data_IF_739767182714
#
_entry.id   IF_739767182714
#
_cell.length_a   1.000
_cell.length_b   1.000
_cell.length_c   1.000
_cell.angle_alpha   90.00
_cell.angle_beta   90.00
_cell.angle_gamma   90.00
#
_symmetry.space_group_name_H-M   'P 1'
#
loop_
_entity.id
_entity.type
_entity.pdbx_description
1 polymer ?
#
# COMPACT_ATOMS: atom_id res chain seq x y z
N UNK A 1 11.44 17.91 29.92
CA UNK A 1 10.13 16.79 28.75
C UNK A 1 8.99 17.89 28.37
N UNK A 2 9.31 18.66 27.12
CA UNK A 2 8.22 19.19 26.38
C UNK A 2 6.86 18.32 25.86
N UNK A 3 5.80 18.54 26.14
CA UNK A 3 4.30 17.64 25.76
C UNK A 3 4.56 17.97 24.06
N UNK A 4 4.24 16.63 23.88
CA UNK A 4 4.01 15.99 22.46
C UNK A 4 2.53 16.46 21.86
N UNK A 5 2.73 17.75 21.53
CA UNK A 5 1.44 18.39 21.00
C UNK A 5 1.12 17.54 20.12
N UNK A 6 -0.35 17.89 20.37
CA UNK A 6 -1.47 16.73 19.49
C UNK A 6 -1.60 16.77 18.10
N UNK A 7 0.09 17.45 17.53
CA UNK A 7 -0.15 17.75 15.95
C UNK A 7 0.05 16.25 15.20
N UNK A 8 -1.39 16.25 14.50
CA UNK A 8 -1.32 14.84 13.22
C UNK A 8 0.51 14.98 12.72
N UNK A 9 0.63 13.36 13.05
CA UNK A 9 2.08 12.71 12.37
C UNK A 9 1.69 11.73 11.01
N UNK A 10 2.74 12.28 10.18
CA UNK A 10 2.38 11.41 8.82
C UNK A 10 3.60 10.59 8.59
N UNK A 11 3.51 9.62 8.17
CA UNK A 11 4.45 8.10 8.22
C UNK A 11 4.73 8.25 6.59
N UNK A 12 5.75 8.15 6.08
CA UNK A 12 6.18 7.08 5.11
C UNK A 12 7.40 6.19 5.16
N UNK A 13 6.42 4.83 4.38
CA UNK A 13 7.71 3.69 4.28
C UNK A 13 8.81 3.74 2.99
N UNK A 14 9.78 3.79 3.30
CA UNK A 14 11.04 3.39 2.04
C UNK A 14 12.06 2.75 2.03
N UNK A 15 12.81 3.16 1.29
CA UNK A 15 13.50 2.77 0.75
C UNK A 15 15.03 3.10 2.40
N UNK A 16 15.93 2.23 2.59
CA UNK A 16 16.77 2.18 3.70
C UNK A 16 17.55 3.75 3.30
N UNK A 17 18.11 4.11 3.88
CA UNK A 17 20.14 5.03 4.04
C UNK A 17 19.45 6.60 4.00
N UNK A 18 18.03 7.22 4.18
CA UNK A 18 17.54 8.73 3.98
C UNK A 18 17.89 8.92 5.89
N UNK A 19 17.98 10.56 5.89
CA UNK A 19 18.25 10.89 7.43
C UNK A 19 17.00 12.22 7.08
N UNK A 20 17.01 12.54 8.69
CA UNK A 20 16.21 13.49 8.80
C UNK A 20 16.97 14.98 8.33
N UNK A 21 16.25 15.84 7.50
CA UNK A 21 16.52 16.88 6.40
C UNK A 21 16.52 16.29 4.79
N UNK A 22 16.85 14.96 4.81
CA UNK A 22 16.40 14.75 3.40
C UNK A 22 15.04 15.15 2.88
N UNK A 23 14.47 15.39 1.55
CA UNK A 23 13.69 15.14 0.45
C UNK A 23 13.36 14.15 -0.08
N UNK A 24 12.18 13.27 0.16
CA UNK A 24 11.86 12.76 -0.13
C UNK A 24 11.24 12.94 -1.94
N UNK A 25 11.72 12.47 -2.86
CA UNK A 25 11.34 12.99 -4.34
C UNK A 25 10.75 11.91 -5.14
N UNK A 26 9.69 12.20 -5.96
CA UNK A 26 8.73 11.36 -6.57
C UNK A 26 9.67 10.33 -7.61
N UNK A 27 9.18 9.11 -8.09
CA UNK A 27 9.54 8.00 -9.10
C UNK A 27 9.93 8.77 -9.79
N UNK A 28 9.28 9.82 -10.49
CA UNK A 28 9.72 10.79 -11.64
C UNK A 28 10.82 11.22 -11.81
N UNK A 29 11.02 12.05 -10.50
CA UNK A 29 12.32 13.16 -10.03
C UNK A 29 13.52 12.27 -10.25
N UNK A 30 13.20 11.07 -9.62
CA UNK A 30 14.00 9.87 -9.33
C UNK A 30 14.39 9.14 -10.36
N UNK A 31 14.10 9.12 -11.82
CA UNK A 31 13.56 8.26 -12.84
C UNK A 31 14.57 7.59 -13.05
N UNK A 32 15.92 8.12 -13.25
CA UNK A 32 17.57 8.04 -13.60
C UNK A 32 18.70 7.44 -12.33
N UNK A 33 17.40 7.33 -11.18
CA UNK A 33 18.21 6.57 -10.19
C UNK A 33 17.64 5.25 -9.91
N UNK A 34 15.86 5.11 -10.41
CA UNK A 34 15.40 4.03 -10.16
C UNK A 34 16.48 2.58 -10.55
N UNK A 35 16.42 1.53 -9.41
CA UNK A 35 16.64 0.22 -9.57
C UNK A 35 16.18 -0.35 -10.64
N UNK A 36 16.94 -1.47 -11.01
CA UNK A 36 16.04 -2.67 -12.32
C UNK A 36 14.87 -3.14 -11.76
N UNK A 37 14.49 -3.56 -10.37
CA UNK A 37 13.04 -3.87 -9.91
C UNK A 37 12.30 -3.04 -9.69
N UNK A 38 12.40 -1.27 -9.51
CA UNK A 38 11.78 -0.48 -9.51
C UNK A 38 11.51 0.51 -10.92
N UNK A 39 12.13 0.02 -11.69
CA UNK A 39 12.20 -0.13 -13.36
C UNK A 39 10.97 -0.95 -13.67
N UNK A 40 11.29 -1.61 -13.29
CA UNK A 40 10.17 -2.88 -13.97
C UNK A 40 8.74 -2.93 -13.43
N UNK A 41 8.46 -2.37 -11.95
CA UNK A 41 7.74 -2.05 -10.96
C UNK A 41 6.88 -0.82 -11.62
N UNK A 42 7.46 0.13 -12.29
CA UNK A 42 6.93 1.12 -12.91
C UNK A 42 6.26 1.13 -14.23
N UNK A 43 7.06 0.16 -15.02
CA UNK A 43 6.55 -0.20 -16.27
C UNK A 43 5.20 -1.18 -16.39
N UNK A 44 5.34 -2.15 -15.45
CA UNK A 44 3.87 -2.56 -14.77
C UNK A 44 3.08 -2.13 -14.61
N UNK A 45 3.41 -0.21 -13.68
CA UNK A 45 2.14 0.34 -13.68
C UNK A 45 1.59 1.08 -14.47
N UNK A 46 2.92 1.50 -15.00
CA UNK A 46 2.24 1.86 -16.69
C UNK A 46 1.48 1.12 -17.79
N UNK A 47 1.98 0.41 -17.89
CA UNK A 47 1.23 -0.98 -18.90
C UNK A 47 -0.29 -1.05 -18.34
N UNK A 48 -0.82 -1.22 -16.79
CA UNK A 48 -1.88 -1.19 -16.36
C UNK A 48 -2.27 0.61 -16.44
N UNK A 49 -1.93 1.05 -16.87
CA UNK A 49 -2.48 2.38 -17.24
C UNK A 49 -2.51 3.50 -16.51
N UNK A 50 -1.49 3.56 -15.09
CA UNK A 50 -1.19 4.58 -14.16
C UNK A 50 -2.80 3.95 -13.43
N UNK A 51 -3.22 3.04 -12.22
CA UNK A 51 -4.49 3.99 -12.22
C UNK A 51 -3.88 5.11 -11.04
N UNK A 52 -4.85 5.94 -10.72
CA UNK A 52 -5.12 6.72 -9.91
C UNK A 52 -4.47 6.80 -8.19
N UNK A 53 -4.32 5.45 -8.46
CA UNK A 53 -3.56 4.48 -7.07
C UNK A 53 -1.83 4.36 -7.15
N UNK A 54 -1.03 5.12 -7.94
CA UNK A 54 0.13 5.25 -8.42
C UNK A 54 0.65 6.59 -9.16
N UNK A 55 0.65 7.40 -8.84
CA UNK A 55 0.88 8.27 -9.64
C UNK A 55 2.26 8.56 -9.57
N UNK A 56 3.18 8.53 -10.90
CA UNK A 56 4.78 8.35 -10.59
C UNK A 56 5.13 9.94 -9.87
N UNK A 57 4.66 11.13 -10.36
CA UNK A 57 4.88 12.61 -9.44
C UNK A 57 4.46 12.31 -8.16
N UNK A 58 3.67 11.87 -7.37
CA UNK A 58 3.72 11.66 -6.14
C UNK A 58 5.02 10.82 -5.49
N UNK A 59 4.40 11.52 -4.19
CA UNK A 59 5.55 10.33 -2.72
C UNK A 59 4.37 10.32 -1.65
N UNK A 60 3.79 9.39 -1.31
CA UNK A 60 2.68 8.66 -0.23
C UNK A 60 3.04 8.96 1.02
N UNK A 61 2.07 9.19 2.10
CA UNK A 61 2.13 9.14 3.27
C UNK A 61 0.71 9.01 4.03
N UNK A 62 0.90 8.43 5.35
CA UNK A 62 -0.40 8.22 6.02
C UNK A 62 -0.25 8.27 7.38
N UNK A 63 -1.37 8.83 8.30
CA UNK A 63 -1.29 8.75 8.98
C UNK A 63 -1.24 7.66 10.34
N UNK A 64 -1.79 6.37 9.43
CA UNK A 64 -1.32 4.98 9.90
C UNK A 64 0.16 4.96 9.59
N UNK A 65 0.58 4.55 10.89
CA UNK A 65 2.21 4.22 10.74
C UNK A 65 2.13 2.65 10.89
N UNK A 66 1.50 1.37 10.89
CA UNK A 66 1.23 -0.25 10.33
C UNK A 66 1.38 0.04 8.72
N UNK A 67 0.13 0.72 8.30
CA UNK A 67 0.34 1.17 6.62
C UNK A 67 1.74 1.29 6.00
N UNK A 68 1.93 2.61 7.04
CA UNK A 68 3.67 2.82 6.08
C UNK A 68 4.12 1.59 6.31
N UNK A 69 4.63 0.90 7.52
CA UNK A 69 4.78 0.00 7.53
C UNK A 69 5.59 -1.44 7.02
N UNK A 70 4.05 -2.04 6.35
CA UNK A 70 3.69 -2.64 5.13
C UNK A 70 4.17 -2.38 4.34
N UNK A 71 3.95 -1.16 3.73
CA UNK A 71 3.95 -0.87 2.67
C UNK A 71 6.03 -1.11 2.57
N UNK A 72 6.50 -0.59 3.33
CA UNK A 72 7.57 -0.38 3.22
C UNK A 72 8.82 -1.80 3.50
N UNK A 73 7.66 -2.99 3.88
CA UNK A 73 8.04 -3.79 3.96
C UNK A 73 7.97 -4.82 2.67
N UNK A 74 6.69 -4.40 1.76
CA UNK A 74 6.79 -5.33 0.82
C UNK A 74 7.54 -4.57 -0.66
N UNK A 75 7.40 -3.42 -0.32
CA UNK A 75 7.53 -2.58 -1.84
C UNK A 75 9.66 -2.70 -1.89
N UNK A 76 10.10 -2.77 -0.57
CA UNK A 76 11.47 -2.55 -0.54
C UNK A 76 12.14 -3.77 -0.47
N UNK A 77 12.83 -4.40 -1.43
CA UNK A 77 13.57 -5.21 -1.72
C UNK A 77 14.77 -5.32 -0.13
N UNK A 78 14.51 -6.79 0.57
CA UNK A 78 15.11 -6.91 1.69
C UNK A 78 14.74 -5.87 2.66
N UNK A 79 13.39 -5.56 3.01
CA UNK A 79 13.07 -4.80 3.90
C UNK A 79 13.40 -3.04 3.47
N UNK A 80 11.94 -1.99 4.21
CA UNK A 80 12.21 -0.61 4.21
C UNK A 80 12.65 -0.15 5.89
N UNK A 81 12.57 1.09 6.02
CA UNK A 81 12.65 1.91 7.25
C UNK A 81 11.68 3.02 7.04
N UNK A 82 10.77 3.23 8.12
CA UNK A 82 10.00 4.18 8.78
C UNK A 82 10.15 5.56 8.76
N UNK A 83 9.79 6.52 8.26
CA UNK A 83 10.22 7.92 7.90
C UNK A 83 8.99 8.78 8.29
N UNK A 84 9.34 9.76 9.91
CA UNK A 84 8.03 10.83 10.01
C UNK A 84 8.39 11.90 8.56
N UNK A 85 7.34 12.25 8.38
CA UNK A 85 7.43 13.42 7.11
C UNK A 85 6.77 14.49 7.57
N UNK A 86 6.95 15.55 6.70
CA UNK A 86 6.17 16.74 6.17
C UNK A 86 5.67 17.20 4.96
N UNK A 87 4.57 17.11 4.19
CA UNK A 87 4.46 17.78 2.68
C UNK A 87 5.30 18.64 2.68
N UNK A 88 5.73 18.46 1.19
CA UNK A 88 6.28 19.96 0.75
C UNK A 88 6.10 20.21 -0.69
N UNK A 89 5.69 21.19 -1.16
CA UNK A 89 4.84 22.53 0.03
C UNK A 89 3.97 21.75 0.62
N UNK A 90 3.78 22.41 1.90
CA UNK A 90 2.71 22.17 2.87
C UNK A 90 1.14 21.90 2.09
N UNK A 91 1.14 22.83 1.48
CA UNK A 91 -0.75 23.25 0.67
C UNK A 91 -0.72 22.16 -0.19
N UNK A 92 0.01 21.35 -1.23
CA UNK A 92 0.23 20.40 -1.87
C UNK A 92 -0.64 19.23 -1.50
N UNK A 93 -0.61 19.02 -0.02
CA UNK A 93 -1.00 17.66 0.44
C UNK A 93 -2.57 17.27 -0.04
N UNK A 94 -2.86 16.23 -0.77
CA UNK A 94 -4.05 15.67 -1.73
C UNK A 94 -4.16 14.65 -0.36
N UNK A 95 -5.38 13.91 -0.74
CA UNK A 95 -6.21 12.46 -0.12
C UNK A 95 -5.60 11.33 -1.01
N UNK A 96 -4.91 10.38 -0.68
CA UNK A 96 -4.69 9.00 -1.36
C UNK A 96 -5.94 8.25 -1.89
N UNK A 97 -6.53 8.45 -3.43
CA UNK A 97 -7.98 7.92 -3.70
C UNK A 97 -7.68 6.43 -3.41
N UNK A 98 -6.71 5.49 -3.23
CA UNK A 98 -6.76 4.42 -2.57
C UNK A 98 -7.06 3.89 -0.91
N UNK A 99 -6.49 4.77 -0.16
CA UNK A 99 -6.67 4.31 1.21
C UNK A 99 -7.76 5.05 2.03
N UNK A 100 -8.81 6.26 1.26
CA UNK A 100 -9.28 6.49 2.22
C UNK A 100 -8.86 7.74 3.36
N UNK A 101 -9.81 7.83 4.12
CA UNK A 101 -9.38 8.39 5.55
C UNK A 101 -8.22 8.39 6.12
N UNK A 102 -7.10 9.00 6.25
CA UNK A 102 -5.77 9.37 6.72
C UNK A 102 -4.34 8.52 5.52
N UNK A 103 -4.86 8.63 4.72
CA UNK A 103 -4.10 8.33 3.82
C UNK A 103 -3.69 9.46 2.61
N UNK A 104 -2.40 10.25 1.85
CA UNK A 104 -1.95 11.41 1.25
C UNK A 104 -0.73 11.34 0.61
N UNK A 105 -0.95 12.12 -0.25
CA UNK A 105 0.04 12.33 -1.30
C UNK A 105 0.38 13.89 -1.66
N UNK A 106 2.01 14.15 -2.12
CA UNK A 106 2.09 15.19 -2.24
C UNK A 106 3.02 14.89 -3.13
N UNK A 107 3.72 15.98 -3.90
CA UNK A 107 4.82 16.00 -5.06
C UNK A 107 6.05 15.63 -4.46
N UNK A 108 6.30 16.01 -3.03
CA UNK A 108 7.43 15.73 -2.32
C UNK A 108 7.16 15.85 -1.17
N UNK A 109 8.14 15.44 0.23
CA UNK A 109 7.83 15.27 1.35
C UNK A 109 9.03 15.06 2.07
N UNK A 110 9.42 16.37 3.10
CA UNK A 110 10.84 16.50 3.75
C UNK A 110 10.51 15.35 5.00
N UNK A 111 11.90 14.47 5.17
CA UNK A 111 11.99 14.28 6.50
C UNK A 111 12.30 14.40 7.44
N UNK A 112 11.38 14.36 9.07
CA UNK A 112 11.63 15.05 9.92
C UNK A 112 12.63 14.43 10.64
N UNK A 113 12.28 12.71 10.70
CA UNK A 113 13.00 11.89 11.67
C UNK A 113 12.84 10.29 11.11
N UNK A 114 14.05 9.45 10.81
CA UNK A 114 13.91 8.32 10.94
C UNK A 114 13.27 7.89 12.18
N UNK A 115 12.80 6.99 12.20
CA UNK A 115 11.55 6.11 13.85
C UNK A 115 11.66 4.93 13.68
N UNK A 116 11.86 4.12 12.30
CA UNK A 116 12.78 2.61 12.30
C UNK A 116 13.56 3.00 11.23
N UNK A 117 14.87 2.49 11.38
CA UNK A 117 15.76 2.15 10.46
C UNK A 117 15.57 0.34 9.75
N UNK A 118 14.93 -0.25 9.86
CA UNK A 118 14.91 -1.61 9.56
C UNK A 118 14.03 -2.42 10.12
N UNK A 119 12.53 -2.35 8.92
CA UNK A 119 11.27 -2.46 9.23
C UNK A 119 11.52 -4.40 9.81
N UNK A 120 11.21 -4.70 10.87
CA UNK A 120 10.98 -5.92 11.48
C UNK A 120 9.07 -6.46 11.53
N UNK A 121 9.16 -6.85 10.36
CA UNK A 121 7.83 -7.49 9.77
C UNK A 121 7.63 -8.77 9.17
N UNK A 122 7.09 -9.70 9.41
CA UNK A 122 6.61 -11.52 8.48
C UNK A 122 6.34 -10.72 6.75
N UNK A 123 5.98 -11.33 5.97
CA UNK A 123 5.01 -10.98 5.15
C UNK A 123 3.58 -10.84 5.12
N UNK A 124 3.09 -12.02 6.13
CA UNK A 124 1.74 -12.11 6.62
C UNK A 124 1.38 -10.62 7.23
N UNK A 125 2.38 -10.38 8.59
CA UNK A 125 2.35 -9.08 8.99
C UNK A 125 2.19 -7.84 8.16
N UNK A 126 2.94 -7.73 7.21
CA UNK A 126 2.88 -6.62 6.63
C UNK A 126 1.53 -6.71 5.45
N UNK A 127 0.81 -7.33 5.03
CA UNK A 127 -0.16 -7.75 4.20
C UNK A 127 -1.20 -7.44 4.62
N UNK A 128 -1.59 -8.05 6.29
CA UNK A 128 -2.47 -7.72 7.03
C UNK A 128 -2.25 -5.89 7.65
N UNK A 129 -0.94 -5.18 7.40
CA UNK A 129 -1.12 -4.03 7.23
C UNK A 129 -1.48 -3.00 6.17
N UNK A 130 -1.48 -3.63 5.17
CA UNK A 130 -1.72 -3.32 4.12
C UNK A 130 -3.10 -3.38 3.38
N UNK A 131 -3.80 -4.66 4.18
CA UNK A 131 -5.17 -4.72 3.43
C UNK A 131 -6.03 -4.54 4.47
N UNK A 132 -5.98 -4.71 5.81
CA UNK A 132 -7.05 -4.58 7.19
C UNK A 132 -7.51 -3.28 7.11
N UNK A 133 -8.70 -3.23 6.95
CA UNK A 133 -9.37 -1.98 6.88
C UNK A 133 -9.29 -0.48 5.61
N UNK A 134 -8.46 -1.51 4.86
CA UNK A 134 -8.47 -0.66 3.49
C UNK A 134 -8.73 -1.74 2.07
N UNK A 135 -9.11 -2.90 2.38
CA UNK A 135 -9.28 -3.99 1.35
C UNK A 135 -11.26 -4.33 1.31
N UNK A 136 -12.00 -3.48 1.00
CA UNK A 136 -13.31 -4.32 1.19
C UNK A 136 -13.78 -4.17 -0.10
N UNK A 137 -15.45 -5.23 -0.18
CA UNK A 137 -15.76 -5.21 -1.29
C UNK A 137 -16.85 -3.67 -1.09
N UNK A 138 -17.49 -3.72 -2.01
CA UNK A 138 -18.50 -2.62 -2.49
C UNK A 138 -19.42 -2.34 -0.84
N UNK A 139 -19.53 -3.05 -0.43
CA UNK A 139 -20.52 -3.19 0.91
C UNK A 139 -19.92 -2.98 2.25
N UNK A 140 -18.46 -2.80 2.14
CA UNK A 140 -17.81 -2.78 3.14
C UNK A 140 -17.17 -3.71 3.73
N UNK A 141 -17.85 -4.46 3.26
CA UNK A 141 -17.34 -5.99 4.06
C UNK A 141 -15.46 -6.12 3.54
N UNK A 142 -14.59 -6.78 4.79
CA UNK A 142 -13.67 -6.87 4.46
C UNK A 142 -13.06 -7.85 3.53
N UNK A 143 -12.23 -7.81 2.88
CA UNK A 143 -11.50 -9.01 1.69
C UNK A 143 -11.22 -9.90 2.06
N UNK A 144 -10.41 -10.00 3.03
CA UNK A 144 -9.50 -11.02 3.67
C UNK A 144 -9.76 -11.00 5.22
N UNK A 145 -9.48 -12.17 6.14
CA UNK A 145 -9.74 -12.77 7.43
C UNK A 145 -8.60 -12.36 7.76
N UNK A 146 -8.55 -11.94 9.10
CA UNK A 146 -7.67 -11.90 9.85
C UNK A 146 -6.13 -12.82 10.35
N UNK A 147 -6.08 -14.47 9.41
CA UNK A 147 -5.49 -15.06 8.86
C UNK A 147 -4.96 -14.31 7.39
N UNK A 148 -5.64 -13.47 7.03
CA UNK A 148 -5.36 -13.53 5.53
C UNK A 148 -5.86 -13.92 4.22
N UNK A 149 -6.63 -15.15 4.80
CA UNK A 149 -7.48 -15.80 3.97
C UNK A 149 -8.64 -15.08 2.72
N UNK A 150 -9.23 -15.31 1.66
CA UNK A 150 -9.89 -14.72 0.66
C UNK A 150 -11.21 -14.86 1.76
N UNK A 151 -12.06 -13.61 1.78
CA UNK A 151 -13.57 -13.46 2.08
C UNK A 151 -14.18 -13.17 0.56
N UNK A 152 -15.33 -14.15 0.36
CA UNK A 152 -15.76 -14.11 -0.62
C UNK A 152 -16.90 -12.73 -0.65
N UNK A 153 -17.16 -12.18 -1.69
CA UNK A 153 -18.04 -10.98 -1.90
C UNK A 153 -19.71 -11.47 -1.63
N UNK A 154 -20.69 -10.32 -1.35
CA UNK A 154 -22.08 -10.35 -1.16
C UNK A 154 -22.60 -11.13 -1.83
N UNK A 155 -22.29 -11.00 -3.52
CA UNK A 155 -22.51 -11.70 -4.92
C UNK A 155 -22.33 -13.03 -4.85
N UNK A 156 -21.18 -14.05 -3.87
CA UNK A 156 -21.04 -15.25 -3.82
C UNK A 156 -21.27 -15.58 -2.55
N UNK A 157 -21.47 -14.96 -1.55
CA UNK A 157 -22.54 -15.18 -0.24
C UNK A 157 -23.84 -15.58 -0.52
N UNK A 158 -24.39 -14.97 -1.45
CA UNK A 158 -25.81 -14.90 -1.85
C UNK A 158 -26.11 -16.02 -3.00
N UNK A 159 -25.35 -16.71 -3.10
CA UNK A 159 -25.01 -17.85 -4.02
C UNK A 159 -24.61 -19.09 -3.11
N UNK A 160 -24.64 -18.94 -1.61
CA UNK A 160 -24.39 -19.65 -0.76
C UNK A 160 -22.62 -20.05 -0.78
N UNK A 161 -21.81 -19.61 -1.18
CA UNK A 161 -20.36 -19.99 -0.72
C UNK A 161 -20.33 -19.17 0.32
N UNK A 162 -18.71 -19.97 0.58
CA UNK A 162 -18.58 -19.80 2.31
C UNK A 162 -16.54 -19.15 2.21
N UNK A 163 -16.19 -18.80 3.30
CA UNK A 163 -14.66 -18.35 3.02
C UNK A 163 -13.90 -19.91 2.92
N UNK A 164 -14.63 -21.12 3.49
CA UNK A 164 -14.09 -22.43 3.71
C UNK A 164 -13.88 -23.00 1.82
N UNK A 165 -15.26 -22.82 0.62
CA UNK A 165 -14.72 -22.85 -0.47
C UNK A 165 -13.80 -22.11 -1.40
N UNK A 166 -13.25 -21.43 -0.62
CA UNK A 166 -12.03 -20.84 -1.34
C UNK A 166 -10.55 -20.39 -0.65
N UNK A 167 -10.24 -21.47 0.73
CA UNK A 167 -8.94 -21.37 1.29
C UNK A 167 -7.90 -21.97 0.39
N UNK A 168 -8.45 -22.69 -0.96
CA UNK A 168 -7.42 -23.18 -1.68
C UNK A 168 -6.71 -22.39 -2.07
N UNK A 169 -7.38 -21.28 -2.47
CA UNK A 169 -6.41 -20.22 -3.14
C UNK A 169 -5.25 -19.45 -1.84
N UNK A 170 -4.92 -19.69 -1.10
CA UNK A 170 -4.21 -19.53 0.17
C UNK A 170 -4.36 -17.76 0.64
N UNK A 171 -3.07 -17.81 1.17
CA UNK A 171 -3.22 -15.93 1.75
C UNK A 171 -2.81 -14.89 0.85
N UNK A 172 -3.83 -13.78 0.88
CA UNK A 172 -3.03 -12.67 -0.20
C UNK A 172 -3.27 -12.61 -0.91
N UNK A 173 -4.34 -13.77 -1.61
CA UNK A 173 -4.86 -14.49 -2.96
C UNK A 173 -5.60 -12.84 -3.96
N UNK A 174 -4.84 -12.25 -5.01
CA UNK A 174 -5.50 -11.18 -5.55
C UNK A 174 -6.80 -11.85 -5.69
N UNK A 175 -7.87 -11.38 -5.50
CA UNK A 175 -9.34 -11.60 -6.62
C UNK A 175 -10.26 -10.79 -6.69
N UNK A 176 -10.12 -10.55 -7.82
CA UNK A 176 -11.33 -8.92 -8.13
C UNK A 176 -13.04 -9.47 -8.66
N UNK A 177 -13.51 -8.61 -8.59
CA UNK A 177 -14.66 -9.17 -9.26
C UNK A 177 -15.13 -7.95 -10.32
N UNK A 178 -15.51 -8.66 -11.50
CA UNK A 178 -15.79 -8.08 -12.82
C UNK A 178 -17.47 -8.65 -13.34
N UNK A 179 -18.34 -7.85 -13.12
CA UNK A 179 -19.47 -8.05 -13.58
C UNK A 179 -20.30 -9.91 -13.23
N UNK A 180 -19.57 -10.30 -11.96
CA UNK A 180 -20.53 -11.19 -11.04
C UNK A 180 -19.26 -12.17 -11.45
N UNK A 181 -18.36 -11.89 -12.24
CA UNK A 181 -17.00 -12.83 -12.33
C UNK A 181 -15.95 -12.98 -11.26
N UNK A 182 -15.50 -13.90 -10.68
CA UNK A 182 -14.19 -13.74 -9.55
C UNK A 182 -13.15 -13.91 -10.89
N UNK A 183 -12.39 -13.15 -10.85
CA UNK A 183 -10.85 -13.17 -11.62
C UNK A 183 -9.80 -13.42 -10.21
N UNK A 184 -8.79 -14.07 -10.60
CA UNK A 184 -7.79 -13.72 -9.63
C UNK A 184 -6.35 -13.37 -10.63
N UNK A 185 -5.15 -12.39 -9.52
CA UNK A 185 -4.49 -12.43 -10.57
C UNK A 185 -2.96 -12.62 -10.58
N UNK A 186 -2.50 -13.73 -11.78
CA UNK A 186 -1.24 -14.33 -11.39
C UNK A 186 -0.45 -13.32 -12.64
N UNK A 187 0.96 -14.06 -12.04
CA UNK A 187 2.10 -13.79 -12.77
C UNK A 187 1.73 -13.77 -14.77
N UNK A 188 0.64 -14.24 -14.74
CA UNK A 188 0.46 -14.61 -16.38
C UNK A 188 -0.83 -13.58 -16.84
N UNK A 189 -1.67 -12.98 -15.99
CA UNK A 189 -2.21 -12.05 -15.85
C UNK A 189 -3.76 -12.34 -15.00
N UNK A 190 -4.69 -11.75 -15.41
CA UNK A 190 -6.02 -12.05 -14.44
C UNK A 190 -6.65 -13.05 -15.20
N UNK A 191 -7.28 -14.50 -14.27
CA UNK A 191 -7.48 -15.77 -14.72
C UNK A 191 -9.32 -15.26 -13.70
N UNK A 192 -10.04 -16.31 -14.67
CA UNK A 192 -11.60 -16.50 -14.26
C UNK A 192 -11.27 -17.56 -12.38
N UNK A 193 -12.01 -17.19 -11.80
CA UNK A 193 -12.29 -18.70 -10.59
C UNK A 193 -13.10 -19.25 -10.96
N UNK A 194 -13.50 -20.46 -10.62
CA UNK A 194 -14.38 -21.73 -10.86
C UNK A 194 -15.28 -21.62 -9.93
#
# INVERSE_FOLDING_TARGET
MGADSGQVQYWHGGVRGLRAGDLLRSPFERRRELTGAERHSELRSAAAGYNDDRNPQRVYFTTDRQLARGWARIMVAGGGSLYRVRPVPADAMEPDPDYGDGAFCAPRAKILAVAEKSIMMTGDEAHLACTSGYTTWFDGSPRYDAEGYFQPPPSRLAQGKTAADYRFLGKWASVYEFGGQLVFDTDRGLRPLP
#
